data_IF_557997441205
#
_entry.id   IF_557997441205
#
_cell.length_a   1.000
_cell.length_b   1.000
_cell.length_c   1.000
_cell.angle_alpha   90.00
_cell.angle_beta   90.00
_cell.angle_gamma   90.00
#
_symmetry.space_group_name_H-M   'P 1'
#
loop_
_entity.id
_entity.type
_entity.pdbx_description
1 polymer ?
#
# COMPACT_ATOMS: atom_id res chain seq x y z
N UNK A 1 -3.88 -41.75 4.42
CA UNK A 1 -2.91 -40.38 4.32
C UNK A 1 -3.29 -39.40 3.21
N UNK A 2 -4.16 -39.76 2.23
CA UNK A 2 -4.50 -38.13 1.46
C UNK A 2 -6.02 -37.92 2.26
N UNK A 3 -6.73 -38.48 3.60
CA UNK A 3 -7.66 -37.53 4.06
C UNK A 3 -7.21 -36.35 4.74
N UNK A 4 -6.08 -36.38 5.19
CA UNK A 4 -5.33 -35.10 5.70
C UNK A 4 -5.16 -33.44 5.02
N UNK A 5 -4.46 -34.12 3.70
CA UNK A 5 -3.80 -33.23 3.10
C UNK A 5 -5.15 -32.55 2.58
N UNK A 6 -6.02 -32.56 2.03
CA UNK A 6 -7.43 -32.08 1.59
C UNK A 6 -7.98 -31.35 2.62
N UNK A 7 -8.03 -31.72 3.78
CA UNK A 7 -8.45 -30.48 5.21
C UNK A 7 -7.49 -29.08 5.17
N UNK A 8 -6.28 -29.36 5.13
CA UNK A 8 -5.38 -28.25 5.26
C UNK A 8 -6.04 -27.89 3.91
N UNK A 9 -5.36 -28.31 2.21
CA UNK A 9 -6.24 -27.30 1.65
C UNK A 9 -7.70 -26.55 1.60
N UNK A 10 -8.53 -27.22 2.24
CA UNK A 10 -10.20 -26.86 2.30
C UNK A 10 -9.87 -25.71 3.03
N UNK A 11 -9.00 -25.44 4.74
CA UNK A 11 -9.09 -24.84 5.51
C UNK A 11 -7.84 -23.05 4.56
N UNK A 12 -7.09 -23.22 4.06
CA UNK A 12 -6.37 -22.49 3.10
C UNK A 12 -7.34 -21.92 1.86
N UNK A 13 -7.91 -22.55 1.54
CA UNK A 13 -9.18 -22.14 -0.17
C UNK A 13 -10.09 -20.71 1.18
N UNK A 14 -10.91 -21.35 2.09
CA UNK A 14 -11.05 -20.63 2.64
C UNK A 14 -10.94 -18.85 3.02
N UNK A 15 -10.04 -18.48 3.27
CA UNK A 15 -8.89 -17.66 3.79
C UNK A 15 -8.88 -16.57 2.68
N UNK A 16 -9.20 -16.77 1.40
CA UNK A 16 -9.36 -15.77 0.39
C UNK A 16 -9.95 -15.62 -0.60
N UNK A 17 -11.81 -15.95 0.33
CA UNK A 17 -12.58 -15.42 -0.86
C UNK A 17 -12.97 -14.14 -0.15
N UNK A 18 -12.66 -13.83 0.05
CA UNK A 18 -13.22 -12.20 0.33
C UNK A 18 -12.50 -10.48 -0.18
N UNK A 19 -12.33 -10.60 -1.24
CA UNK A 19 -12.21 -9.30 -2.16
C UNK A 19 -12.28 -9.53 -3.50
N UNK A 20 -12.38 -10.62 -4.12
CA UNK A 20 -12.21 -10.85 -5.90
C UNK A 20 -12.88 -10.40 -6.24
N UNK A 21 -13.74 -9.91 -5.75
CA UNK A 21 -15.29 -9.80 -6.23
C UNK A 21 -15.52 -8.05 -6.85
N UNK A 22 -15.24 -7.34 -6.15
CA UNK A 22 -14.90 -5.90 -6.25
C UNK A 22 -14.38 -5.79 -7.24
N UNK A 23 -12.47 -6.53 -7.20
CA UNK A 23 -11.80 -6.32 -8.30
C UNK A 23 -11.25 -6.55 -9.17
N UNK A 24 -12.26 -7.78 -9.61
CA UNK A 24 -12.75 -8.13 -10.87
C UNK A 24 -13.47 -8.18 -11.73
N UNK A 25 -14.64 -6.90 -10.44
CA UNK A 25 -15.55 -6.44 -11.57
C UNK A 25 -15.10 -5.00 -12.08
N UNK A 26 -14.42 -4.21 -11.31
CA UNK A 26 -13.35 -3.21 -11.72
C UNK A 26 -12.72 -3.32 -12.98
N UNK A 27 -11.32 -4.66 -13.04
CA UNK A 27 -10.60 -4.82 -13.65
C UNK A 27 -11.76 -5.31 -15.14
N UNK A 28 -12.69 -6.34 -15.20
CA UNK A 28 -13.79 -6.68 -16.17
C UNK A 28 -14.48 -5.19 -16.97
N UNK A 29 -14.19 -4.52 -15.92
CA UNK A 29 -15.09 -3.42 -16.78
C UNK A 29 -13.59 -2.39 -17.74
N UNK A 30 -13.06 -1.90 -17.11
CA UNK A 30 -11.54 -1.32 -17.57
C UNK A 30 -11.29 -2.21 -19.18
N UNK A 31 -11.15 -3.20 -18.68
CA UNK A 31 -10.50 -3.87 -20.19
C UNK A 31 -11.71 -4.36 -21.35
N UNK A 32 -13.14 -3.74 -21.08
CA UNK A 32 -14.12 -4.04 -22.26
C UNK A 32 -14.19 -2.51 -23.24
N UNK A 33 -13.28 -1.83 -22.85
CA UNK A 33 -13.75 -0.11 -23.43
C UNK A 33 -12.16 -0.35 -24.30
N UNK A 34 -11.41 -0.97 -24.10
CA UNK A 34 -9.83 -0.75 -24.45
C UNK A 34 -10.28 -1.68 -26.04
N UNK A 35 -10.60 -3.05 -26.05
CA UNK A 35 -10.97 -3.76 -26.88
C UNK A 35 -11.65 -3.53 -27.95
N UNK A 36 -12.51 -2.78 -27.52
CA UNK A 36 -14.17 -1.83 -28.29
C UNK A 36 -13.05 -0.85 -29.08
N UNK A 37 -12.67 -0.09 -28.55
CA UNK A 37 -11.87 0.88 -28.99
C UNK A 37 -10.74 0.82 -30.57
N UNK A 38 -10.23 -0.12 -29.55
CA UNK A 38 -9.01 -0.58 -30.84
C UNK A 38 -9.54 -1.76 -31.61
N UNK A 39 -10.78 -2.43 -31.99
CA UNK A 39 -11.45 -2.80 -33.32
C UNK A 39 -11.93 -1.87 -33.83
N UNK A 40 -12.78 -0.90 -33.17
CA UNK A 40 -13.49 0.34 -34.09
C UNK A 40 -12.27 0.90 -34.88
N UNK A 41 -11.19 0.84 -34.39
CA UNK A 41 -9.58 1.64 -35.01
C UNK A 41 -9.41 1.39 -36.16
N UNK A 42 -9.28 -0.09 -35.97
CA UNK A 42 -8.88 -0.83 -36.46
C UNK A 42 -9.89 -1.42 -38.06
N UNK A 43 -11.06 -1.26 -37.65
CA UNK A 43 -12.20 -1.25 -39.07
C UNK A 43 -12.22 0.19 -39.76
N UNK A 44 -11.68 1.25 -38.73
CA UNK A 44 -12.03 3.24 -39.25
C UNK A 44 -10.53 3.14 -40.28
N UNK A 45 -9.44 2.36 -39.64
CA UNK A 45 -8.41 2.47 -40.68
C UNK A 45 -8.78 1.26 -41.63
N UNK A 46 -9.18 0.65 -41.79
CA UNK A 46 -8.96 -0.36 -42.74
C UNK A 46 -10.06 -0.06 -44.07
N UNK A 47 -11.12 0.45 -43.47
CA UNK A 47 -12.44 1.42 -44.37
C UNK A 47 -12.31 2.60 -44.59
N UNK A 48 -12.97 3.36 -44.01
CA UNK A 48 -13.25 4.93 -45.09
C UNK A 48 -11.21 5.69 -44.39
N UNK A 49 -10.70 5.66 -43.95
CA UNK A 49 -9.44 5.53 -43.89
C UNK A 49 -8.17 5.78 -45.23
N UNK A 50 -8.70 4.29 -45.42
CA UNK A 50 -7.80 3.67 -46.65
C UNK A 50 -8.20 3.83 -47.91
N UNK A 51 -9.73 3.62 -47.87
CA UNK A 51 -10.11 4.06 -49.50
C UNK A 51 -9.96 5.44 -49.70
N UNK A 52 -10.36 6.51 -48.45
CA UNK A 52 -9.61 7.80 -49.14
C UNK A 52 -8.40 8.12 -49.46
N UNK A 53 -7.46 7.55 -48.75
CA UNK A 53 -5.79 7.54 -49.04
C UNK A 53 -5.42 7.07 -50.25
N UNK A 54 -6.15 5.90 -50.59
CA UNK A 54 -5.88 4.91 -51.96
C UNK A 54 -6.67 6.15 -53.29
N UNK A 55 -8.05 6.26 -52.80
CA UNK A 55 -8.43 7.59 -54.06
C UNK A 55 -7.74 8.39 -54.35
N UNK A 56 -6.96 9.06 -53.24
CA UNK A 56 -6.29 10.22 -53.79
C UNK A 56 -5.06 10.44 -53.11
N UNK A 57 -4.53 8.96 -53.35
CA UNK A 57 -3.29 8.63 -53.70
C UNK A 57 -3.41 8.44 -55.77
N UNK A 58 -3.88 7.46 -55.79
CA UNK A 58 -3.96 7.22 -56.95
C UNK A 58 -4.21 7.95 -58.44
N UNK A 59 -5.60 8.92 -57.39
CA UNK A 59 -5.72 10.00 -58.67
C UNK A 59 -4.59 11.06 -58.13
N UNK A 60 -3.91 11.23 -57.82
CA UNK A 60 -2.66 12.16 -57.43
C UNK A 60 -1.88 12.01 -58.75
N UNK A 61 -1.36 10.35 -58.53
CA UNK A 61 -0.40 9.40 -58.86
C UNK A 61 -0.85 9.67 -61.08
N UNK A 62 -2.19 9.00 -61.22
CA UNK A 62 -2.49 8.93 -62.54
C UNK A 62 -3.71 9.71 -62.97
N UNK A 63 -4.33 10.70 -62.17
CA UNK A 63 -5.27 11.43 -63.03
C UNK A 63 -6.80 10.49 -63.05
N UNK A 64 -6.96 9.37 -62.56
CA UNK A 64 -7.94 8.42 -63.00
C UNK A 64 -8.44 7.71 -61.62
N UNK A 65 -9.74 7.46 -61.78
CA UNK A 65 -10.68 6.72 -60.70
C UNK A 65 -9.77 4.91 -60.29
N UNK A 66 -9.38 4.66 -59.18
CA UNK A 66 -9.26 3.10 -58.51
C UNK A 66 -9.97 2.51 -59.12
N UNK A 67 -9.73 1.21 -59.94
CA UNK A 67 -10.20 0.07 -60.02
C UNK A 67 -10.73 -0.74 -58.60
N UNK A 68 -12.13 -0.85 -58.45
CA UNK A 68 -12.75 -1.81 -57.19
C UNK A 68 -11.80 -2.83 -56.41
N UNK A 69 -10.90 -3.62 -57.46
CA UNK A 69 -10.30 -4.72 -56.84
C UNK A 69 -9.35 -3.92 -56.46
N UNK A 70 -8.59 -3.20 -56.38
CA UNK A 70 -7.44 -2.32 -56.06
C UNK A 70 -7.33 -1.59 -54.43
N UNK A 71 -9.02 -1.43 -54.41
CA UNK A 71 -9.73 -0.90 -52.98
C UNK A 71 -9.56 -2.01 -52.37
N UNK A 72 -10.36 -3.19 -52.73
CA UNK A 72 -10.95 -4.30 -52.08
C UNK A 72 -9.41 -5.16 -51.43
N UNK A 73 -8.56 -5.29 -52.56
CA UNK A 73 -7.25 -5.68 -51.82
C UNK A 73 -6.52 -5.12 -50.73
N UNK A 74 -6.09 -3.67 -50.89
CA UNK A 74 -5.76 -2.92 -49.50
C UNK A 74 -6.42 -2.83 -48.85
N UNK A 75 -7.81 -2.14 -48.78
CA UNK A 75 -8.38 -2.53 -47.41
C UNK A 75 -8.37 -4.36 -46.50
N UNK A 76 -8.36 -5.27 -47.13
CA UNK A 76 -8.37 -6.46 -46.90
C UNK A 76 -6.57 -6.49 -46.17
N UNK A 77 -5.62 -6.30 -46.67
CA UNK A 77 -4.11 -6.17 -46.34
C UNK A 77 -4.17 -5.28 -45.09
N UNK A 78 -4.84 -3.86 -44.66
CA UNK A 78 -4.69 -3.42 -43.77
C UNK A 78 -5.39 -3.80 -42.79
N UNK A 79 -6.57 -4.08 -43.05
CA UNK A 79 -7.31 -5.53 -41.95
C UNK A 79 -6.30 -6.45 -41.42
N UNK A 80 -5.51 -7.26 -42.00
CA UNK A 80 -4.67 -7.91 -41.51
C UNK A 80 -3.83 -7.77 -40.90
N UNK A 81 -2.94 -6.57 -41.70
CA UNK A 81 -1.97 -5.74 -40.73
C UNK A 81 -2.01 -5.13 -39.25
N UNK A 82 -3.61 -4.38 -39.65
CA UNK A 82 -3.99 -4.15 -38.18
C UNK A 82 -4.45 -4.92 -37.18
N UNK A 83 -4.93 -6.52 -37.73
CA UNK A 83 -5.00 -7.97 -36.51
C UNK A 83 -3.74 -8.34 -36.08
N UNK A 84 -2.92 -8.69 -36.80
CA UNK A 84 -1.30 -9.04 -36.43
C UNK A 84 -0.67 -8.12 -35.77
N UNK A 85 -0.92 -6.50 -35.35
CA UNK A 85 -0.44 -5.27 -34.36
C UNK A 85 -1.79 -5.95 -32.53
N UNK A 86 -2.54 -6.35 -32.91
CA UNK A 86 -3.69 -5.82 -32.31
C UNK A 86 -3.38 -7.78 -31.62
N UNK A 87 -3.12 -8.66 -32.13
CA UNK A 87 -3.02 -10.03 -31.45
C UNK A 87 -1.55 -9.81 -31.16
N UNK A 88 -0.45 -9.03 -31.64
CA UNK A 88 0.90 -9.34 -30.98
C UNK A 88 0.42 -7.37 -29.66
N UNK A 89 0.12 -6.69 -29.77
CA UNK A 89 -0.43 -5.90 -28.50
C UNK A 89 -0.77 -6.97 -27.11
N UNK A 90 -1.79 -7.78 -27.46
CA UNK A 90 -2.48 -8.83 -26.28
C UNK A 90 -1.70 -9.20 -26.15
N UNK A 91 -1.10 -10.20 -26.83
CA UNK A 91 0.45 -11.06 -26.53
C UNK A 91 1.05 -10.29 -25.07
N UNK A 92 1.93 -9.24 -25.89
CA UNK A 92 2.35 -8.18 -24.84
C UNK A 92 1.96 -7.49 -23.87
N UNK A 93 0.87 -7.35 -23.78
CA UNK A 93 0.00 -7.02 -22.89
C UNK A 93 -0.09 -7.89 -21.41
N UNK A 94 -0.59 -8.89 -22.00
CA UNK A 94 -0.69 -10.19 -21.53
C UNK A 94 0.59 -10.83 -20.45
N UNK A 95 1.62 -11.02 -21.07
CA UNK A 95 3.02 -10.88 -20.70
C UNK A 95 3.33 -10.03 -19.28
N UNK A 96 3.39 -9.13 -19.97
CA UNK A 96 3.34 -7.88 -18.66
C UNK A 96 2.96 -8.05 -17.93
N UNK A 97 1.44 -7.84 -17.92
CA UNK A 97 0.30 -8.16 -16.98
C UNK A 97 0.81 -9.49 -16.11
N UNK A 98 1.12 -10.35 -16.63
CA UNK A 98 1.41 -11.69 -15.73
C UNK A 98 2.73 -11.51 -14.84
N UNK A 99 4.10 -10.74 -15.88
CA UNK A 99 4.81 -10.64 -14.95
C UNK A 99 4.49 -9.18 -13.76
N UNK A 100 3.66 -8.62 -13.77
CA UNK A 100 3.19 -7.71 -12.59
C UNK A 100 2.73 -8.24 -11.61
N UNK A 101 1.62 -9.00 -11.68
CA UNK A 101 0.85 -10.39 -10.58
C UNK A 101 1.99 -11.16 -10.00
N UNK A 102 2.69 -11.74 -10.69
CA UNK A 102 4.12 -12.41 -10.33
C UNK A 102 4.83 -11.65 -9.00
N UNK A 103 5.17 -10.21 -9.44
CA UNK A 103 5.62 -9.65 -8.68
C UNK A 103 4.74 -8.87 -7.71
N UNK A 104 3.32 -8.95 -7.32
CA UNK A 104 2.31 -8.16 -6.54
C UNK A 104 2.84 -9.57 -5.71
N UNK A 105 2.21 -10.82 -5.91
CA UNK A 105 2.40 -11.99 -5.48
C UNK A 105 3.61 -12.20 -4.39
N UNK A 106 5.01 -12.01 -4.91
CA UNK A 106 6.21 -12.29 -4.59
C UNK A 106 6.28 -11.22 -3.29
N UNK A 107 6.06 -9.84 -3.57
CA UNK A 107 5.93 -8.89 -2.63
C UNK A 107 4.72 -8.94 -1.39
N UNK A 108 4.08 -9.36 -1.88
CA UNK A 108 2.48 -9.61 -0.46
C UNK A 108 2.77 -10.65 0.16
N UNK A 109 3.91 -11.76 -0.56
CA UNK A 109 4.41 -13.20 0.30
C UNK A 109 5.60 -12.55 1.13
N UNK A 110 6.59 -11.62 0.71
CA UNK A 110 7.58 -10.58 1.43
C UNK A 110 6.98 -9.88 2.59
N UNK A 111 5.73 -8.89 2.38
CA UNK A 111 5.67 -8.44 3.18
C UNK A 111 4.94 -9.55 4.48
N UNK A 112 3.96 -10.55 3.97
CA UNK A 112 3.27 -11.44 5.24
C UNK A 112 4.52 -12.37 6.00
N UNK A 113 5.47 -12.91 4.96
CA UNK A 113 6.87 -13.55 6.06
C UNK A 113 7.83 -12.59 6.70
N UNK A 114 7.84 -11.37 6.59
CA UNK A 114 8.27 -9.94 7.11
C UNK A 114 7.29 -10.43 8.49
N UNK A 115 6.46 -10.39 8.20
CA UNK A 115 5.47 -9.71 9.67
C UNK A 115 5.49 -10.89 10.52
N UNK A 116 5.44 -12.21 10.01
CA UNK A 116 4.95 -13.66 10.71
C UNK A 116 6.36 -13.76 11.83
N UNK A 117 7.91 -13.33 10.68
CA UNK A 117 9.36 -13.46 11.48
C UNK A 117 9.21 -12.31 12.79
N UNK A 118 8.34 -10.95 12.46
CA UNK A 118 8.33 -10.08 13.05
C UNK A 118 7.66 -10.43 14.50
N UNK A 119 6.66 -11.58 14.58
CA UNK A 119 5.47 -12.15 15.56
C UNK A 119 6.29 -12.90 16.28
N UNK A 120 6.65 -13.54 15.51
CA UNK A 120 7.47 -14.90 16.20
C UNK A 120 8.76 -14.06 17.08
N UNK A 121 9.37 -13.39 16.59
CA UNK A 121 10.62 -13.21 17.47
C UNK A 121 9.78 -11.94 18.75
N UNK A 122 8.76 -11.36 18.29
CA UNK A 122 8.60 -10.20 19.60
C UNK A 122 7.69 -11.34 20.70
N UNK A 123 7.49 -12.76 20.41
CA UNK A 123 6.66 -13.70 21.01
C UNK A 123 8.04 -14.29 21.65
N UNK A 124 8.89 -14.62 21.09
CA UNK A 124 9.97 -14.83 22.08
C UNK A 124 10.61 -14.38 22.71
N UNK A 125 11.17 -12.86 22.61
CA UNK A 125 11.71 -11.57 23.27
C UNK A 125 10.16 -11.48 24.69
N UNK A 126 9.05 -11.10 24.49
CA UNK A 126 8.32 -11.29 25.24
C UNK A 126 7.88 -12.20 26.39
N UNK A 127 8.02 -13.93 26.15
CA UNK A 127 7.99 -14.82 27.03
C UNK A 127 9.59 -14.95 27.58
N UNK A 128 10.81 -13.95 27.79
CA UNK A 128 11.62 -14.00 28.22
C UNK A 128 11.63 -12.53 29.29
N UNK A 129 10.23 -12.17 29.54
CA UNK A 129 10.70 -10.72 30.13
C UNK A 129 9.63 -10.93 31.11
N UNK A 130 9.18 -10.68 32.71
CA UNK A 130 8.86 -10.03 33.61
C UNK A 130 7.31 -9.86 33.40
N UNK A 131 6.15 -10.31 33.82
CA UNK A 131 4.78 -9.74 33.80
C UNK A 131 5.26 -7.90 33.35
N UNK A 132 5.09 -7.47 34.20
CA UNK A 132 5.33 -5.88 34.40
C UNK A 132 6.07 -5.47 33.14
N UNK A 133 7.26 -5.60 32.82
CA UNK A 133 8.29 -5.56 31.65
C UNK A 133 7.18 -5.59 30.47
N UNK A 134 6.89 -6.94 30.61
CA UNK A 134 6.37 -7.35 29.49
C UNK A 134 4.95 -6.47 28.79
N UNK A 135 4.30 -5.78 30.22
CA UNK A 135 2.84 -5.13 29.94
C UNK A 135 2.83 -3.46 29.43
N UNK A 136 4.49 -3.38 30.33
CA UNK A 136 4.62 -2.18 29.41
C UNK A 136 5.81 -2.23 28.18
N UNK A 137 5.87 -3.02 27.50
CA UNK A 137 6.58 -3.54 26.34
C UNK A 137 5.33 -3.43 25.50
N UNK A 138 4.42 -4.51 25.68
CA UNK A 138 3.14 -4.36 24.56
C UNK A 138 2.49 -2.81 24.80
N UNK A 139 1.76 -2.31 26.15
CA UNK A 139 1.31 -0.83 25.71
C UNK A 139 2.18 -0.05 24.75
N UNK A 140 3.90 0.24 25.46
CA UNK A 140 4.01 0.71 24.53
C UNK A 140 4.36 0.59 22.80
N UNK A 141 4.26 -0.70 22.37
CA UNK A 141 4.43 -1.02 21.20
C UNK A 141 2.95 -0.76 20.48
N UNK A 142 2.10 -0.71 20.93
CA UNK A 142 0.71 -0.37 20.67
C UNK A 142 0.48 0.94 20.51
N UNK A 143 0.61 1.49 21.39
CA UNK A 143 0.06 3.08 21.47
C UNK A 143 1.51 3.75 20.98
N UNK A 144 2.39 3.13 20.10
CA UNK A 144 3.27 3.66 19.32
C UNK A 144 3.24 3.24 18.18
N UNK A 145 1.99 2.65 17.63
CA UNK A 145 1.36 2.04 16.25
C UNK A 145 0.69 3.43 15.35
N UNK A 146 1.08 3.27 13.93
CA UNK A 146 1.04 4.41 13.06
C UNK A 146 -0.71 4.39 13.51
N UNK A 147 -1.03 3.16 13.42
CA UNK A 147 -3.02 3.03 13.10
C UNK A 147 -2.80 1.88 14.09
N UNK A 148 -3.05 2.85 15.48
CA UNK A 148 -3.71 1.53 16.20
C UNK A 148 -5.03 1.47 16.74
N UNK A 149 -5.67 0.58 16.17
CA UNK A 149 -7.64 0.15 16.11
C UNK A 149 -8.45 0.68 17.68
N UNK A 150 -9.41 0.57 17.73
CA UNK A 150 -9.63 1.21 19.24
C UNK A 150 -9.71 0.02 20.50
N UNK A 151 -9.60 -0.87 20.09
CA UNK A 151 -9.38 -2.11 20.78
C UNK A 151 -7.80 -2.34 21.53
N UNK A 152 -7.09 -2.73 20.30
CA UNK A 152 -5.59 -2.53 20.74
C UNK A 152 -5.61 -1.37 21.52
N UNK A 153 -5.85 0.00 21.70
CA UNK A 153 -5.98 0.96 22.38
C UNK A 153 -6.52 0.87 23.72
N UNK A 154 -7.72 0.41 23.89
CA UNK A 154 -8.24 -0.17 25.20
C UNK A 154 -7.54 -1.13 25.98
N UNK A 155 -6.85 -2.47 25.26
CA UNK A 155 -6.11 -2.91 25.76
C UNK A 155 -5.12 -2.63 25.87
N UNK A 156 -4.31 -1.51 25.65
CA UNK A 156 -3.14 -0.95 26.61
C UNK A 156 -3.12 -0.35 27.60
N UNK A 157 -4.48 -0.01 27.84
CA UNK A 157 -5.09 0.69 29.47
C UNK A 157 -5.00 0.07 29.77
N UNK A 158 -5.87 -0.75 29.82
CA UNK A 158 -6.20 -1.80 30.71
C UNK A 158 -5.61 -3.08 31.37
N UNK A 159 -4.29 -2.63 30.36
CA UNK A 159 -3.34 -3.73 31.34
C UNK A 159 -2.23 -2.79 32.50
N UNK A 160 -3.01 -1.24 32.43
CA UNK A 160 -2.17 -0.57 33.58
C UNK A 160 -3.30 0.41 34.22
N UNK A 161 -4.13 0.15 33.59
CA UNK A 161 -5.37 1.23 34.38
C UNK A 161 -6.62 0.46 34.43
N UNK A 162 -7.59 0.83 35.57
CA UNK A 162 -8.82 0.69 35.60
C UNK A 162 -9.78 0.70 34.25
N UNK A 163 -10.72 -0.13 33.64
CA UNK A 163 -11.78 -0.10 32.90
C UNK A 163 -11.97 0.58 32.27
N UNK A 164 -12.52 1.80 33.25
CA UNK A 164 -12.98 3.07 33.26
C UNK A 164 -12.41 4.16 32.30
N UNK A 165 -10.72 3.98 32.60
CA UNK A 165 -9.93 4.41 31.75
C UNK A 165 -9.47 4.42 30.23
N UNK A 166 -9.50 2.75 30.33
CA UNK A 166 -9.17 2.53 29.03
C UNK A 166 -10.73 2.69 28.08
N UNK A 167 -12.42 2.39 28.57
CA UNK A 167 -13.41 2.70 27.81
C UNK A 167 -12.65 4.33 27.31
N UNK A 168 -12.50 4.91 28.24
CA UNK A 168 -12.56 6.26 27.75
C UNK A 168 -11.20 6.87 26.57
N UNK A 169 -10.33 5.98 26.94
CA UNK A 169 -9.31 6.30 25.99
C UNK A 169 -9.66 5.58 24.61
N UNK A 170 -10.64 3.99 24.55
CA UNK A 170 -11.63 3.98 23.34
C UNK A 170 -12.63 5.33 22.96
N UNK A 171 -12.93 5.98 23.44
CA UNK A 171 -14.49 6.08 23.20
C UNK A 171 -13.31 8.28 22.59
N UNK A 172 -12.10 8.61 23.30
CA UNK A 172 -10.79 9.73 22.35
C UNK A 172 -10.91 8.99 21.14
N UNK A 173 -10.38 8.02 21.22
CA UNK A 173 -10.06 7.36 19.65
C UNK A 173 -11.20 7.57 18.32
N UNK A 174 -12.12 6.88 18.94
CA UNK A 174 -13.61 6.67 18.05
C UNK A 174 -14.47 8.12 18.03
N UNK A 175 -14.31 8.96 18.80
CA UNK A 175 -14.65 10.84 18.48
C UNK A 175 -13.33 11.09 17.37
N UNK A 176 -12.27 11.05 17.41
CA UNK A 176 -11.24 11.60 16.79
C UNK A 176 -10.79 11.36 15.32
N UNK A 177 -11.32 9.59 15.15
CA UNK A 177 -11.12 9.02 14.08
C UNK A 177 -12.28 9.68 12.95
N UNK A 178 -13.60 9.40 13.65
CA UNK A 178 -14.64 9.65 13.33
C UNK A 178 -14.80 11.94 13.17
N UNK A 179 -13.93 12.54 13.35
CA UNK A 179 -14.03 14.18 13.11
C UNK A 179 -15.35 14.71 14.60
N UNK A 180 -15.46 13.80 15.46
CA UNK A 180 -16.80 14.34 16.58
C UNK A 180 -15.86 15.19 17.72
N UNK A 181 -16.44 15.86 18.07
CA UNK A 181 -15.84 16.63 19.53
C UNK A 181 -16.31 15.98 20.60
N UNK A 182 -15.70 16.24 21.61
CA UNK A 182 -15.60 15.02 22.57
C UNK A 182 -15.91 16.16 24.14
N UNK A 183 -15.79 17.48 23.75
CA UNK A 183 -15.73 18.53 24.67
C UNK A 183 -16.74 18.81 25.65
N UNK A 184 -17.19 17.72 26.32
CA UNK A 184 -18.58 18.07 27.33
C UNK A 184 -17.50 18.45 29.13
N UNK A 185 -18.21 19.27 29.57
CA UNK A 185 -17.33 19.20 31.10
C UNK A 185 -17.70 18.25 31.83
N UNK A 186 -17.83 16.94 31.73
CA UNK A 186 -17.81 15.86 32.60
C UNK A 186 -16.63 14.93 31.46
N UNK A 187 -16.84 14.87 30.74
CA UNK A 187 -15.25 14.56 30.14
C UNK A 187 -13.48 15.19 30.28
N UNK A 188 -14.05 16.50 30.42
CA UNK A 188 -13.28 17.33 31.08
C UNK A 188 -12.68 17.04 32.25
N UNK A 189 -13.36 17.22 32.99
CA UNK A 189 -13.45 16.68 34.25
C UNK A 189 -12.61 15.17 34.82
N UNK A 190 -13.12 14.26 33.53
CA UNK A 190 -12.51 12.51 33.35
C UNK A 190 -10.75 12.51 33.02
N UNK A 191 -10.84 14.06 31.95
CA UNK A 191 -9.42 13.75 31.47
C UNK A 191 -8.19 14.14 32.37
N UNK A 192 -8.81 15.31 32.99
CA UNK A 192 -8.23 15.72 34.51
C UNK A 192 -7.75 14.88 35.48
N UNK A 193 -8.60 14.07 35.88
CA UNK A 193 -8.60 12.76 36.66
C UNK A 193 -7.71 11.98 35.99
N UNK A 194 -7.82 11.31 34.78
CA UNK A 194 -6.92 10.58 34.10
C UNK A 194 -5.53 10.64 33.95
N UNK A 195 -5.20 12.11 33.59
CA UNK A 195 -4.03 12.87 33.45
C UNK A 195 -3.37 13.10 35.04
N UNK A 196 -4.03 13.27 35.83
CA UNK A 196 -3.08 13.16 37.00
C UNK A 196 -2.71 11.39 37.20
N UNK A 197 -3.55 10.83 37.18
CA UNK A 197 -3.19 9.24 37.62
C UNK A 197 -2.36 8.36 36.91
N UNK A 198 -2.00 9.02 35.45
CA UNK A 198 -0.88 8.81 35.20
C UNK A 198 0.07 9.54 35.50
N UNK A 199 0.48 11.03 35.37
CA UNK A 199 1.52 11.41 35.80
C UNK A 199 2.34 11.14 37.20
N UNK A 200 1.27 10.25 38.12
CA UNK A 200 1.64 10.30 39.41
C UNK A 200 2.01 8.81 39.35
N UNK A 201 1.74 8.04 38.59
CA UNK A 201 2.17 6.48 38.73
C UNK A 201 3.66 6.51 38.59
N UNK A 202 3.99 5.60 40.10
CA UNK A 202 5.54 5.74 39.75
C UNK A 202 5.85 3.84 39.20
N UNK A 203 5.03 3.22 38.52
CA UNK A 203 5.45 1.93 38.00
C UNK A 203 6.01 1.65 36.21
N UNK A 204 5.23 2.77 36.08
CA UNK A 204 5.66 3.00 34.64
C UNK A 204 6.33 4.21 33.94
N UNK A 205 7.53 3.37 33.14
CA UNK A 205 8.14 4.44 32.58
C UNK A 205 7.97 5.91 31.60
N UNK A 206 8.87 6.84 31.84
CA UNK A 206 8.24 8.12 31.66
C UNK A 206 7.86 8.09 30.10
N UNK A 207 8.64 7.55 29.26
CA UNK A 207 8.70 7.26 27.92
C UNK A 207 6.87 6.86 27.56
N UNK A 208 6.82 5.84 28.32
CA UNK A 208 5.34 5.42 28.02
C UNK A 208 4.56 5.84 28.64
N UNK A 209 4.51 6.90 29.75
CA UNK A 209 3.23 7.74 29.92
C UNK A 209 3.22 8.90 29.25
N UNK A 210 4.27 9.01 28.65
CA UNK A 210 3.85 10.56 27.35
C UNK A 210 3.03 9.73 26.36
N UNK A 211 3.01 8.67 26.32
CA UNK A 211 2.70 7.72 24.96
C UNK A 211 0.67 8.04 26.05
N UNK A 212 0.94 7.79 26.54
CA UNK A 212 -0.60 7.45 27.40
C UNK A 212 -1.40 8.98 27.51
N UNK A 213 -0.42 9.71 28.05
CA UNK A 213 -0.92 11.25 27.53
C UNK A 213 -1.16 11.71 26.06
N UNK A 214 -0.43 11.26 25.06
CA UNK A 214 -0.47 11.92 23.61
C UNK A 214 -2.03 10.92 23.36
N UNK A 215 -2.07 9.72 23.83
CA UNK A 215 -2.98 9.20 23.59
C UNK A 215 -4.51 9.45 24.16
N UNK A 216 -4.49 9.90 25.28
CA UNK A 216 -6.08 10.81 25.92
C UNK A 216 -6.51 11.99 25.33
N UNK A 217 -5.41 12.83 24.28
CA UNK A 217 -5.76 13.44 24.01
C UNK A 217 -5.81 13.40 22.29
N UNK A 218 -5.99 11.88 21.92
CA UNK A 218 -6.38 11.58 20.54
C UNK A 218 -5.05 11.85 19.68
N UNK A 219 -4.44 11.83 20.29
CA UNK A 219 -2.67 12.05 19.14
C UNK A 219 -1.92 10.47 19.32
N UNK A 220 -2.06 10.15 17.96
CA UNK A 220 -1.25 9.19 17.91
C UNK A 220 -0.09 9.44 16.27
N UNK A 221 0.81 8.80 16.49
CA UNK A 221 1.33 8.54 14.89
C UNK A 221 0.35 8.50 13.90
N UNK A 222 0.25 9.37 12.86
CA UNK A 222 0.17 9.03 11.58
C UNK A 222 0.73 8.38 10.70
N UNK A 223 0.46 7.50 9.41
CA UNK A 223 1.47 6.94 8.69
C UNK A 223 1.88 8.37 7.79
N UNK A 224 1.18 9.31 7.57
CA UNK A 224 2.12 10.62 6.98
C UNK A 224 2.83 11.17 7.57
N UNK A 225 2.95 11.18 8.91
CA UNK A 225 4.27 11.65 9.77
C UNK A 225 4.91 10.89 10.40
N UNK A 226 4.56 9.65 10.23
CA UNK A 226 5.75 8.40 10.51
C UNK A 226 6.12 8.15 11.63
N UNK A 227 6.86 7.43 12.49
CA UNK A 227 6.86 7.16 14.11
C UNK A 227 8.31 8.15 14.00
N UNK A 228 8.02 8.55 15.18
CA UNK A 228 9.44 8.95 15.90
C UNK A 228 10.73 7.84 16.11
N UNK A 229 11.83 8.29 15.10
CA UNK A 229 12.88 7.01 15.55
C UNK A 229 14.35 7.51 16.17
N UNK A 230 15.16 7.29 16.79
CA UNK A 230 16.40 7.26 17.06
C UNK A 230 17.44 7.86 15.91
N UNK A 231 17.66 9.25 16.39
CA UNK A 231 19.08 9.39 15.27
C UNK A 231 19.68 8.97 14.65
N UNK A 232 20.24 8.71 13.65
CA UNK A 232 20.91 8.10 12.78
C UNK A 232 20.28 6.46 12.33
N UNK A 233 19.10 6.28 12.80
CA UNK A 233 18.79 5.05 12.67
C UNK A 233 18.57 3.97 11.30
N UNK A 234 18.76 5.04 9.98
CA UNK A 234 18.83 4.49 8.83
C UNK A 234 20.52 4.24 8.41
N UNK A 235 21.64 5.15 9.24
CA UNK A 235 22.73 4.88 8.96
C UNK A 235 23.39 3.60 9.69
N UNK A 236 22.73 3.18 11.01
CA UNK A 236 22.37 2.08 11.42
C UNK A 236 22.46 1.04 10.91
N UNK A 237 20.91 1.20 10.04
CA UNK A 237 20.09 0.03 9.21
C UNK A 237 21.19 -0.58 8.19
N UNK A 238 22.15 0.80 7.28
CA UNK A 238 23.15 0.58 6.02
C UNK A 238 24.27 0.18 6.56
N UNK A 239 24.63 0.53 7.88
CA UNK A 239 25.79 -0.44 8.37
C UNK A 239 26.08 -1.60 8.97
N UNK A 240 24.70 -2.33 9.08
CA UNK A 240 24.36 -3.53 9.82
C UNK A 240 24.00 -4.32 8.83
N UNK A 241 23.77 -3.89 7.55
CA UNK A 241 23.50 -5.38 6.44
C UNK A 241 24.04 -5.96 5.91
N UNK A 242 24.64 -6.67 6.14
CA UNK A 242 25.10 -8.07 6.10
C UNK A 242 25.98 -8.39 7.57
N UNK A 243 26.02 -7.59 8.37
CA UNK A 243 26.47 -8.02 9.68
C UNK A 243 25.12 -8.38 10.81
N UNK A 244 25.00 -9.59 10.99
CA UNK A 244 23.89 -9.74 11.55
C UNK A 244 23.75 -9.84 13.36
N UNK A 245 24.52 -9.59 13.56
CA UNK A 245 25.15 -8.95 15.43
C UNK A 245 24.69 -7.52 15.25
N UNK A 246 24.51 -6.73 14.29
CA UNK A 246 24.84 -5.15 14.28
C UNK A 246 22.81 -4.72 14.17
N UNK A 247 21.89 -5.98 13.67
CA UNK A 247 20.81 -5.62 13.63
C UNK A 247 19.49 -5.82 14.13
N UNK A 248 18.95 -5.51 15.61
CA UNK A 248 18.01 -5.95 16.62
C UNK A 248 16.90 -5.90 16.16
N UNK A 249 16.25 -6.28 16.74
CA UNK A 249 14.78 -6.88 16.80
C UNK A 249 13.87 -4.91 16.50
N UNK A 250 14.80 -3.94 17.24
CA UNK A 250 14.14 -2.87 17.11
C UNK A 250 13.98 -2.02 15.88
N UNK A 251 15.11 -2.45 15.24
CA UNK A 251 15.73 -1.97 13.75
C UNK A 251 14.24 -2.76 12.62
N UNK A 252 14.75 -3.96 12.74
CA UNK A 252 13.81 -4.87 12.24
C UNK A 252 12.34 -4.38 11.91
N UNK A 253 11.56 -4.09 12.99
CA UNK A 253 10.66 -3.62 13.29
C UNK A 253 10.13 -2.04 12.60
N UNK A 254 11.40 -1.40 12.83
CA UNK A 254 10.88 0.35 12.33
C UNK A 254 11.52 -0.11 11.27
N UNK A 255 12.64 -0.78 10.34
CA UNK A 255 12.58 -0.60 8.62
C UNK A 255 11.34 -1.13 7.91
N UNK A 256 10.48 -2.09 8.57
CA UNK A 256 8.78 -3.09 7.99
C UNK A 256 8.18 -1.26 8.63
N UNK A 257 7.97 -1.19 9.54
CA UNK A 257 7.13 0.23 9.80
C UNK A 257 7.34 1.30 8.45
N UNK A 258 8.67 1.24 8.80
CA UNK A 258 9.38 2.78 7.36
C UNK A 258 8.86 2.49 6.03
N UNK A 259 8.89 1.00 5.58
CA UNK A 259 8.08 0.80 4.22
C UNK A 259 6.58 0.69 4.27
N UNK A 260 6.03 0.50 5.10
CA UNK A 260 4.72 0.63 5.06
C UNK A 260 4.83 2.19 4.69
N UNK A 261 4.97 3.27 6.01
CA UNK A 261 4.81 4.73 5.98
C UNK A 261 5.12 4.82 4.30
N UNK A 262 5.94 4.66 3.69
CA UNK A 262 6.48 5.12 2.23
C UNK A 262 5.31 4.99 1.61
N UNK A 263 5.12 2.82 1.37
CA UNK A 263 4.29 2.54 0.73
C UNK A 263 2.65 3.48 0.65
N UNK A 264 2.59 4.10 2.46
CA UNK A 264 0.82 4.81 2.62
C UNK A 264 1.37 6.19 1.81
N UNK A 265 2.65 6.81 1.02
CA UNK A 265 2.99 7.96 0.38
C UNK A 265 3.15 8.87 1.92
N UNK A 266 3.76 8.30 2.47
CA UNK A 266 4.94 9.43 3.54
C UNK A 266 6.00 9.94 2.72
N UNK A 267 6.23 11.14 2.65
CA UNK A 267 7.44 11.79 1.81
C UNK A 267 8.67 11.99 2.99
N UNK A 268 9.45 11.48 2.95
CA UNK A 268 10.78 11.85 3.96
C UNK A 268 11.53 12.64 3.42
N UNK A 269 11.46 13.89 3.72
CA UNK A 269 11.89 14.86 3.14
C UNK A 269 13.64 15.31 2.73
N UNK A 270 14.68 14.32 3.76
CA UNK A 270 15.46 13.86 3.59
C UNK A 270 15.60 13.34 2.10
N UNK A 271 14.81 11.96 1.59
CA UNK A 271 15.04 11.39 1.01
C UNK A 271 14.37 12.31 -0.79
N UNK A 272 14.54 13.32 -0.50
CA UNK A 272 14.88 14.15 -2.03
C UNK A 272 16.05 13.94 -2.87
N UNK A 273 15.82 12.69 -3.26
CA UNK A 273 16.31 12.05 -4.53
C UNK A 273 16.38 13.03 -5.59
N UNK A 274 16.86 14.22 -5.82
CA UNK A 274 16.75 15.12 -6.73
C UNK A 274 17.00 13.49 -7.65
N UNK A 275 16.63 12.90 -8.83
CA UNK A 275 16.50 12.31 -9.99
C UNK A 275 17.19 12.89 -10.98
N UNK A 276 18.68 12.80 -11.25
CA UNK A 276 19.49 13.48 -12.25
C UNK A 276 18.80 13.17 -13.39
N UNK A 277 18.13 12.27 -13.88
CA UNK A 277 16.94 12.16 -14.85
C UNK A 277 15.60 12.98 -15.05
N UNK A 278 15.43 13.74 -14.13
CA UNK A 278 14.57 14.56 -14.35
C UNK A 278 14.98 15.94 -14.94
N UNK A 279 16.30 16.44 -14.53
CA UNK A 279 17.34 17.85 -14.84
C UNK A 279 17.95 17.63 -16.36
N UNK A 280 17.64 16.70 -16.77
CA UNK A 280 18.47 16.61 -18.69
C UNK A 280 17.96 17.08 -19.34
N UNK A 281 16.08 16.63 -18.72
CA UNK A 281 14.98 16.46 -20.56
C UNK A 281 14.04 18.19 -20.58
N UNK A 282 14.45 19.22 -20.09
CA UNK A 282 13.09 20.32 -19.49
C UNK A 282 14.30 22.14 -20.58
N UNK A 283 15.73 21.74 -20.19
CA UNK A 283 16.00 22.89 -20.90
C UNK A 283 16.72 22.66 -22.29
N UNK A 284 16.66 21.94 -22.93
CA UNK A 284 17.37 21.74 -24.35
C UNK A 284 16.49 21.86 -25.21
N UNK A 285 15.01 21.72 -25.38
CA UNK A 285 14.28 21.96 -26.08
C UNK A 285 13.38 23.45 -26.46
N UNK A 286 13.88 24.55 -26.21
CA UNK A 286 14.00 26.05 -26.21
C UNK A 286 14.91 26.86 -26.51
N UNK A 287 16.07 26.54 -26.88
CA UNK A 287 17.16 26.92 -27.35
C UNK A 287 17.07 26.42 -29.21
N UNK A 288 16.60 27.19 -29.75
CA UNK A 288 16.78 27.28 -31.27
C UNK A 288 16.06 28.88 -31.27
#
# INVERSE_FOLDING_TARGET
>A
MLSQVNKVKALFKSRNSYNDTYVSELISSIHRADIKAAILSILWAAGPVTIIAITLGYYLSHGQKVPLVTVAYFSFYVFFVGLVGFISKIVFDSIKHRNKEQMQDKFLYVIEESYQSLYLSKKIVLSNLTDQVRDNKIAYEILAKSHPTSKEIFYAFELHFDKEMAEFAEIIYLHRDNGFPIDTPANKRKLIKFYKQISTSQSIPEDLKEKFLQALVGKYSDLKRGLDRKAGFLSKVYNSAGMYNLFDLEDANNVITLFIELLSGRKIYYLKAVSKFEDVKKDYLFNC
#
